data_IF_844035505691
#
_entry.id   IF_844035505691
#
_cell.length_a   1.000
_cell.length_b   1.000
_cell.length_c   1.000
_cell.angle_alpha   90.00
_cell.angle_beta   90.00
_cell.angle_gamma   90.00
#
_symmetry.space_group_name_H-M   'P 1'
#
loop_
_entity.id
_entity.type
_entity.pdbx_description
1 polymer ?
#
# COMPACT_ATOMS: atom_id res chain seq x y z
N UNK A 1 -2.72 68.30 -34.09
CA UNK A 1 -2.82 67.20 -34.39
C UNK A 1 -2.64 66.63 -33.02
N UNK A 2 -3.63 66.19 -31.91
CA UNK A 2 -3.24 65.26 -30.99
C UNK A 2 -3.40 64.47 -30.96
N UNK A 3 -2.90 63.09 -30.48
CA UNK A 3 -2.74 61.38 -30.20
C UNK A 3 -3.17 61.21 -28.87
N UNK A 4 -4.44 60.95 -28.83
CA UNK A 4 -4.78 60.19 -27.31
C UNK A 4 -4.39 59.17 -27.52
N UNK A 5 -3.40 58.86 -26.36
CA UNK A 5 -2.91 57.16 -25.78
C UNK A 5 -3.82 56.79 -25.25
N UNK A 6 -5.05 56.06 -25.49
CA UNK A 6 -4.79 54.93 -24.61
C UNK A 6 -4.99 53.49 -23.97
N UNK A 7 -4.94 54.27 -22.41
CA UNK A 7 -4.19 53.11 -21.46
C UNK A 7 -5.11 52.18 -21.04
N UNK A 8 -4.87 51.06 -21.92
CA UNK A 8 -5.88 49.63 -21.40
C UNK A 8 -5.43 49.41 -19.65
N UNK A 9 -6.01 49.47 -18.88
CA UNK A 9 -6.10 48.80 -17.53
C UNK A 9 -6.24 47.93 -17.52
N UNK A 10 -5.10 46.44 -17.32
CA UNK A 10 -5.46 45.68 -17.32
C UNK A 10 -5.43 44.98 -15.88
N UNK A 11 -6.87 44.44 -16.06
CA UNK A 11 -7.54 43.78 -14.74
C UNK A 11 -6.56 42.71 -13.99
N UNK A 12 -5.89 42.63 -12.95
CA UNK A 12 -4.88 41.35 -12.43
C UNK A 12 -6.07 40.56 -11.86
N UNK A 13 -6.85 39.42 -12.56
CA UNK A 13 -7.25 38.45 -11.76
C UNK A 13 -6.81 37.60 -10.94
N UNK A 14 -7.17 37.74 -9.35
CA UNK A 14 -6.58 37.05 -8.39
C UNK A 14 -6.84 35.37 -8.96
N UNK A 15 -5.71 34.97 -9.08
CA UNK A 15 -5.84 33.56 -8.77
C UNK A 15 -5.77 32.91 -7.45
N UNK A 16 -6.77 32.91 -7.30
CA UNK A 16 -6.98 32.30 -6.19
C UNK A 16 -6.08 30.61 -5.57
N UNK A 17 -5.51 30.59 -5.19
CA UNK A 17 -4.95 29.08 -4.42
C UNK A 17 -5.22 28.74 -3.60
N UNK A 18 -5.91 27.49 -4.14
CA UNK A 18 -7.25 26.35 -3.76
C UNK A 18 -6.29 25.75 -3.31
N UNK A 19 -6.32 25.81 -1.65
CA UNK A 19 -6.10 25.26 -0.73
C UNK A 19 -6.45 23.56 -1.10
N UNK A 20 -5.79 22.65 -1.38
CA UNK A 20 -5.87 21.21 -1.70
C UNK A 20 -6.11 20.39 -0.43
N UNK A 21 -6.83 19.96 0.33
CA UNK A 21 -7.64 19.58 1.42
C UNK A 21 -6.63 18.51 1.08
N UNK A 22 -5.47 18.94 2.36
CA UNK A 22 -4.55 17.53 2.83
C UNK A 22 -5.63 16.37 3.49
N UNK A 23 -6.09 15.16 2.38
CA UNK A 23 -6.62 13.92 3.00
C UNK A 23 -5.26 13.39 3.98
N UNK A 24 -5.44 13.57 4.95
CA UNK A 24 -4.70 12.67 6.50
C UNK A 24 -6.13 11.65 6.68
N UNK A 25 -5.62 10.51 5.06
CA UNK A 25 -7.08 9.93 5.48
C UNK A 25 -6.38 8.76 4.58
N UNK A 26 -6.37 7.35 5.31
CA UNK A 26 -5.88 6.62 4.63
C UNK A 26 -7.04 5.66 4.14
N UNK A 27 -7.09 5.09 2.73
CA UNK A 27 -8.57 3.94 2.10
C UNK A 27 -9.40 3.32 2.90
N UNK A 28 -10.53 3.29 2.94
CA UNK A 28 -11.35 2.57 3.83
C UNK A 28 -11.05 1.06 2.93
N UNK A 29 -10.94 0.37 3.33
CA UNK A 29 -11.43 -1.26 2.87
C UNK A 29 -12.50 -1.50 2.50
N UNK A 30 -13.29 -0.92 2.25
CA UNK A 30 -14.76 -0.56 1.65
C UNK A 30 -14.88 -0.41 0.80
N UNK A 31 -13.65 0.33 0.38
CA UNK A 31 -13.68 1.31 -1.31
C UNK A 31 -12.94 0.60 -2.21
N UNK A 32 -12.18 -1.08 -1.32
CA UNK A 32 -11.25 -1.43 -2.38
C UNK A 32 -11.96 -3.37 -2.19
N UNK A 33 -13.00 -3.47 -3.53
CA UNK A 33 -13.81 -4.17 -3.19
C UNK A 33 -12.77 -5.77 -3.36
N UNK A 34 -11.95 -5.77 -4.19
CA UNK A 34 -10.32 -6.98 -4.38
C UNK A 34 -9.93 -7.71 -3.66
N UNK A 35 -9.90 -6.68 -2.52
CA UNK A 35 -9.10 -6.78 -1.28
C UNK A 35 -10.04 -7.35 -0.18
N UNK A 36 -11.04 -7.29 -0.05
CA UNK A 36 -12.24 -7.40 0.74
C UNK A 36 -12.46 -8.60 0.56
N UNK A 37 -13.02 -9.28 -1.07
CA UNK A 37 -13.04 -10.09 -1.16
C UNK A 37 -12.28 -11.42 -1.47
N UNK A 38 -10.84 -11.13 -1.58
CA UNK A 38 -9.41 -12.11 -1.29
C UNK A 38 -9.77 -12.13 0.24
N UNK A 39 -9.35 -11.49 0.89
CA UNK A 39 -9.39 -11.80 2.43
C UNK A 39 -10.53 -13.06 2.80
N UNK A 40 -12.19 -12.77 2.30
CA UNK A 40 -13.02 -13.25 2.74
C UNK A 40 -13.02 -14.78 2.35
N UNK A 41 -12.16 -15.15 0.85
CA UNK A 41 -11.99 -16.09 0.65
C UNK A 41 -10.83 -17.10 1.50
N UNK A 42 -9.82 -16.19 1.56
CA UNK A 42 -8.31 -17.03 1.71
C UNK A 42 -8.03 -16.83 3.00
N UNK A 43 -8.08 -15.70 3.89
CA UNK A 43 -7.59 -15.23 5.24
C UNK A 43 -8.73 -15.19 6.66
N UNK A 44 -9.35 -14.73 6.19
CA UNK A 44 -10.46 -14.74 7.13
C UNK A 44 -10.91 -16.18 8.11
N UNK A 45 -10.70 -17.43 7.39
CA UNK A 45 -11.09 -18.40 7.62
C UNK A 45 -10.22 -18.88 9.56
N UNK A 46 -8.87 -17.84 9.41
CA UNK A 46 -8.16 -18.25 10.47
C UNK A 46 -8.03 -17.43 11.60
N UNK A 47 -8.04 -15.78 10.43
CA UNK A 47 -7.69 -14.99 11.13
C UNK A 47 -9.09 -13.92 11.23
N UNK A 48 -9.55 -14.44 11.96
CA UNK A 48 -10.89 -13.52 12.38
C UNK A 48 -11.16 -13.66 13.45
N UNK A 49 -12.15 -13.22 14.65
CA UNK A 49 -12.07 -12.58 16.14
C UNK A 49 -12.33 -13.90 17.32
N UNK A 50 -12.06 -14.90 16.85
CA UNK A 50 -12.06 -16.35 17.28
C UNK A 50 -10.80 -16.79 17.62
N UNK A 51 -10.70 -17.56 16.23
CA UNK A 51 -9.26 -18.15 15.98
C UNK A 51 -8.03 -17.15 16.21
N UNK A 52 -7.75 -16.03 15.45
CA UNK A 52 -6.70 -14.78 15.89
C UNK A 52 -5.23 -15.87 15.21
N UNK A 53 -5.35 -16.67 14.21
CA UNK A 53 -3.83 -17.11 14.46
C UNK A 53 -2.99 -16.10 13.67
N UNK A 54 -1.82 -16.26 14.22
CA UNK A 54 -0.94 -15.27 14.56
C UNK A 54 -1.00 -13.87 15.67
N UNK A 55 -2.27 -14.16 15.87
CA UNK A 55 -2.41 -12.81 16.46
C UNK A 55 -3.28 -11.57 16.07
N UNK A 56 -3.43 -11.83 14.69
CA UNK A 56 -3.95 -10.81 13.61
C UNK A 56 -5.55 -11.30 13.90
N UNK A 57 -6.36 -10.32 13.58
CA UNK A 57 -7.55 -10.39 13.06
C UNK A 57 -7.69 -9.42 11.85
N UNK A 58 -7.73 -9.91 11.04
CA UNK A 58 -8.23 -9.30 9.86
C UNK A 58 -9.48 -8.47 9.31
N UNK A 59 -10.80 -9.05 10.14
CA UNK A 59 -11.58 -8.17 10.20
C UNK A 59 -11.51 -6.82 10.83
N UNK A 60 -10.91 -6.80 11.30
CA UNK A 60 -10.31 -5.42 12.55
C UNK A 60 -9.53 -4.27 11.47
N UNK A 61 -9.21 -5.33 10.55
CA UNK A 61 -7.66 -4.00 9.30
C UNK A 61 -8.93 -3.70 8.48
N UNK A 62 -9.79 -2.46 8.86
CA UNK A 62 -10.19 -2.09 7.69
C UNK A 62 -10.09 -0.98 6.82
N UNK A 63 -8.97 -0.41 7.33
CA UNK A 63 -8.50 1.14 6.22
C UNK A 63 -6.96 0.51 6.21
N UNK A 64 -6.02 1.47 5.16
CA UNK A 64 -4.74 1.51 5.25
C UNK A 64 -4.50 2.96 5.83
N UNK A 65 -3.72 2.78 7.17
CA UNK A 65 -3.15 3.99 8.01
C UNK A 65 -1.94 3.51 8.30
N UNK A 66 -1.28 4.35 8.34
CA UNK A 66 -0.02 4.06 8.69
C UNK A 66 0.26 3.16 9.94
N UNK A 67 -0.15 3.32 11.04
CA UNK A 67 -0.56 2.72 12.14
C UNK A 67 -0.54 1.14 12.34
N UNK A 68 -1.16 1.03 10.56
CA UNK A 68 -1.80 -0.90 9.75
C UNK A 68 -0.58 -0.87 9.15
N UNK A 69 -0.05 -0.26 8.36
CA UNK A 69 0.79 -0.46 7.24
C UNK A 69 1.64 -1.81 7.81
N UNK A 70 2.51 -1.88 9.10
CA UNK A 70 2.84 -3.10 9.12
C UNK A 70 2.33 -4.08 9.07
N UNK A 71 0.82 -4.19 9.53
CA UNK A 71 0.50 -5.43 9.40
C UNK A 71 -0.24 -5.84 7.70
N UNK A 72 -0.26 -4.69 7.07
CA UNK A 72 -0.54 -5.11 5.60
C UNK A 72 0.95 -6.06 4.91
N UNK A 73 1.54 -5.08 5.30
CA UNK A 73 3.20 -5.60 4.66
C UNK A 73 3.57 -6.65 5.65
N UNK A 74 3.63 -7.37 6.71
CA UNK A 74 3.43 -8.81 7.42
C UNK A 74 2.87 -9.73 6.16
N UNK A 75 1.21 -9.31 6.17
CA UNK A 75 0.29 -10.17 5.08
C UNK A 75 1.11 -10.23 4.00
N UNK A 76 1.48 -9.39 2.69
CA UNK A 76 2.03 -9.19 2.26
C UNK A 76 2.94 -10.52 1.70
N UNK A 77 4.49 -9.99 2.76
CA UNK A 77 5.25 -11.19 2.74
C UNK A 77 5.00 -12.40 2.98
N UNK A 78 3.98 -13.28 3.44
CA UNK A 78 3.76 -14.11 3.88
C UNK A 78 2.92 -14.64 2.75
N UNK A 79 2.06 -13.95 2.57
CA UNK A 79 1.31 -13.96 1.09
C UNK A 79 2.17 -14.66 -0.15
N UNK A 80 3.78 -13.26 -0.48
CA UNK A 80 4.76 -13.68 -1.11
C UNK A 80 5.98 -14.97 -0.95
N UNK A 81 6.30 -15.61 0.25
CA UNK A 81 6.67 -16.39 0.63
C UNK A 81 5.92 -17.80 0.54
N UNK A 82 4.63 -17.71 0.36
CA UNK A 82 4.21 -18.99 -0.09
C UNK A 82 3.41 -19.27 1.02
N UNK A 83 3.71 -18.95 2.40
CA UNK A 83 3.58 -19.16 3.66
C UNK A 83 2.01 -19.24 4.11
N UNK A 84 1.36 -18.05 3.23
CA UNK A 84 -0.25 -18.01 3.50
C UNK A 84 -0.69 -18.03 2.11
N UNK A 85 -2.11 -18.31 1.99
CA UNK A 85 -2.68 -19.58 2.96
C UNK A 85 -1.71 -20.57 2.97
N UNK A 86 -1.96 -21.61 4.39
CA UNK A 86 -1.42 -22.50 4.10
C UNK A 86 -1.47 -24.10 3.45
N UNK A 87 -0.68 -24.65 3.16
CA UNK A 87 -0.73 -25.40 1.64
C UNK A 87 -2.62 -26.35 1.56
N UNK A 88 -2.80 -26.94 2.96
CA UNK A 88 -4.03 -27.45 3.18
C UNK A 88 -5.17 -26.53 3.02
N UNK A 89 -5.51 -25.58 3.17
CA UNK A 89 -6.23 -24.42 2.42
C UNK A 89 -6.38 -24.26 0.92
N UNK A 90 -7.64 -23.15 0.60
CA UNK A 90 -7.81 -23.13 -0.90
C UNK A 90 -7.02 -21.88 -1.22
N UNK A 91 -6.22 -22.54 -1.93
CA UNK A 91 -5.07 -21.09 -2.33
C UNK A 91 -5.59 -20.26 -3.70
N UNK A 92 -5.29 -19.02 -3.61
CA UNK A 92 -5.55 -18.04 -4.65
C UNK A 92 -4.74 -18.36 -5.87
N UNK A 93 -5.80 -18.23 -7.02
CA UNK A 93 -4.78 -18.18 -8.07
C UNK A 93 -3.62 -17.29 -8.27
N UNK A 94 -2.55 -17.57 -9.11
CA UNK A 94 -1.59 -16.58 -9.35
C UNK A 94 -1.84 -15.53 -10.24
N UNK A 95 -3.39 -15.24 -10.96
CA UNK A 95 -3.44 -13.74 -11.13
C UNK A 95 -4.21 -13.00 -9.78
N UNK A 96 -5.16 -13.71 -9.16
CA UNK A 96 -6.00 -13.13 -7.76
C UNK A 96 -4.82 -12.82 -7.16
N UNK A 97 -3.63 -13.50 -6.90
CA UNK A 97 -2.55 -13.09 -5.87
C UNK A 97 -1.56 -11.75 -6.34
N UNK A 98 -1.28 -11.72 -7.87
CA UNK A 98 -0.87 -10.78 -8.19
C UNK A 98 -1.65 -9.40 -8.31
N UNK A 99 -2.79 -9.50 -8.37
CA UNK A 99 -3.87 -8.63 -8.35
C UNK A 99 -4.18 -8.18 -6.73
N UNK A 100 -4.15 -9.13 -6.02
CA UNK A 100 -4.44 -8.65 -4.65
C UNK A 100 -3.18 -7.89 -3.84
N UNK A 101 -1.62 -7.90 -4.13
CA UNK A 101 -0.37 -7.83 -4.22
C UNK A 101 -0.30 -6.11 -4.71
N UNK A 102 -0.48 -6.26 -6.26
CA UNK A 102 -0.59 -4.65 -6.62
C UNK A 102 -1.29 -3.71 -5.55
N UNK A 103 -2.49 -4.46 -5.67
CA UNK A 103 -3.69 -2.94 -5.07
C UNK A 103 -3.01 -2.59 -3.15
N UNK A 104 -2.76 -4.01 -2.68
CA UNK A 104 -2.35 -3.31 -1.38
C UNK A 104 -1.00 -2.46 -1.45
N UNK A 105 -0.08 -3.17 -2.49
CA UNK A 105 0.84 -2.08 -2.46
C UNK A 105 0.65 -0.55 -2.72
N UNK A 106 -0.48 -0.33 -3.92
CA UNK A 106 -0.55 0.89 -4.29
C UNK A 106 -1.23 1.90 -2.83
N UNK A 107 -2.05 0.55 -2.20
CA UNK A 107 -2.78 1.34 -0.74
C UNK A 107 -1.72 1.55 0.01
N UNK A 108 -0.53 0.96 0.32
CA UNK A 108 0.71 1.46 1.05
C UNK A 108 1.58 2.26 0.50
N UNK A 109 1.77 2.93 -1.12
CA UNK A 109 2.50 3.92 -0.93
C UNK A 109 1.85 4.84 -1.02
N UNK A 110 0.32 5.01 -0.63
CA UNK A 110 -0.43 6.50 -0.54
C UNK A 110 -0.10 6.71 0.80
N UNK A 111 -0.34 6.06 1.45
CA UNK A 111 -0.17 6.12 3.01
C UNK A 111 1.34 6.20 3.60
N UNK A 112 2.22 5.77 2.82
CA UNK A 112 3.80 6.83 2.98
C UNK A 112 4.05 7.57 2.50
N UNK A 113 3.60 8.11 1.55
CA UNK A 113 3.36 9.18 0.91
C UNK A 113 2.90 10.66 1.55
N UNK A 114 1.46 10.20 2.00
CA UNK A 114 0.99 11.13 2.49
C UNK A 114 1.80 11.25 4.46
N UNK A 115 2.66 10.74 4.88
CA UNK A 115 3.59 10.44 6.08
C UNK A 115 4.65 11.56 5.77
N UNK A 116 4.47 12.28 7.30
CA UNK A 116 5.54 12.90 7.24
C UNK A 116 7.13 12.45 7.34
N UNK A 117 7.88 12.93 6.32
CA UNK A 117 9.22 12.04 6.47
C UNK A 117 10.55 12.07 7.67
N UNK A 118 10.03 13.26 8.60
CA UNK A 118 10.08 12.97 9.57
C UNK A 118 9.94 11.91 10.55
N UNK A 119 9.14 10.82 10.61
CA UNK A 119 8.17 9.79 11.22
C UNK A 119 9.16 8.28 10.82
N UNK A 120 9.98 8.38 9.24
CA UNK A 120 10.53 7.24 9.35
C UNK A 120 11.88 6.78 10.01
N UNK A 121 11.06 5.74 10.64
CA UNK A 121 11.79 4.69 11.70
C UNK A 121 12.41 4.04 10.79
N UNK A 122 13.95 3.57 10.60
CA UNK A 122 14.74 2.68 9.73
C UNK A 122 14.38 1.75 10.52
N UNK A 123 13.31 0.81 9.71
CA UNK A 123 12.88 -0.98 10.49
C UNK A 123 13.91 -1.85 9.23
N UNK A 124 14.58 -2.64 9.77
CA UNK A 124 14.74 -3.46 9.18
C UNK A 124 14.41 -4.16 8.09
N UNK A 125 14.91 -4.24 7.18
CA UNK A 125 14.59 -4.65 5.97
C UNK A 125 13.98 -6.12 5.77
N UNK A 126 12.76 -6.54 5.45
CA UNK A 126 12.27 -7.95 5.40
C UNK A 126 13.55 -8.70 4.29
N UNK A 127 13.61 -10.12 4.17
CA UNK A 127 14.21 -10.73 3.31
C UNK A 127 13.56 -10.81 1.75
N UNK A 128 12.34 -10.58 1.66
CA UNK A 128 11.62 -10.05 0.47
C UNK A 128 11.94 -8.78 -0.09
N UNK A 129 12.24 -7.50 0.76
CA UNK A 129 12.09 -6.42 0.45
C UNK A 129 13.86 -6.43 0.08
N UNK A 130 14.76 -7.27 0.99
CA UNK A 130 15.98 -7.40 0.34
C UNK A 130 16.02 -7.99 -0.60
N UNK A 131 15.51 -9.25 -1.03
CA UNK A 131 15.41 -9.47 -2.65
C UNK A 131 15.14 -8.70 -3.55
N UNK A 132 14.07 -8.40 -3.32
CA UNK A 132 13.59 -7.42 -4.44
C UNK A 132 14.59 -5.81 -4.75
N UNK A 133 15.32 -5.60 -3.91
CA UNK A 133 16.11 -4.20 -3.95
C UNK A 133 17.37 -5.26 -4.81
N UNK A 134 17.79 -6.14 -4.37
CA UNK A 134 18.90 -6.95 -5.26
C UNK A 134 18.60 -7.03 -6.61
N UNK A 135 17.03 -7.86 -7.03
CA UNK A 135 16.72 -8.11 -8.26
C UNK A 135 16.68 -6.68 -9.06
N UNK A 136 16.31 -5.92 -8.36
CA UNK A 136 15.87 -4.43 -9.21
C UNK A 136 17.80 -3.79 -9.74
N UNK A 137 18.52 -4.01 -8.09
CA UNK A 137 20.14 -2.95 -8.31
C UNK A 137 20.64 -3.57 -9.64
N UNK A 138 20.75 -4.93 -9.36
CA UNK A 138 21.39 -6.20 -10.43
C UNK A 138 20.62 -6.24 -11.94
N UNK A 139 19.84 -5.99 -11.86
CA UNK A 139 18.99 -6.21 -12.65
C UNK A 139 18.51 -7.71 -13.29
N UNK A 140 18.99 -8.63 -12.63
CA UNK A 140 18.01 -10.36 -12.58
C UNK A 140 17.08 -10.14 -12.24
N UNK A 141 16.33 -11.54 -13.01
CA UNK A 141 15.21 -12.20 -13.11
C UNK A 141 15.54 -13.51 -12.23
N UNK A 142 15.90 -13.32 -10.84
CA UNK A 142 16.46 -14.43 -9.63
C UNK A 142 15.47 -14.28 -8.54
N UNK A 143 14.78 -14.96 -7.90
CA UNK A 143 13.92 -14.90 -7.02
C UNK A 143 15.03 -15.00 -5.40
N UNK A 144 15.74 -14.53 -4.73
CA UNK A 144 16.47 -14.41 -3.76
C UNK A 144 15.73 -14.52 -2.70
N UNK A 145 14.57 -14.88 -2.25
CA UNK A 145 14.11 -14.39 -1.03
C UNK A 145 14.49 -16.09 -0.27
N UNK A 146 14.99 -16.61 -0.64
CA UNK A 146 15.23 -18.58 0.10
C UNK A 146 16.71 -18.37 0.55
N UNK A 147 17.38 -17.79 -0.42
CA UNK A 147 18.78 -17.35 -0.67
C UNK A 147 19.07 -16.73 0.99
N UNK A 148 18.41 -15.75 1.54
CA UNK A 148 18.80 -15.23 2.88
C UNK A 148 18.24 -15.70 4.03
N UNK A 149 19.43 -15.93 4.64
CA UNK A 149 19.18 -16.75 5.95
C UNK A 149 18.92 -15.16 7.11
N UNK A 150 17.34 -15.63 7.84
CA UNK A 150 17.25 -14.93 8.91
C UNK A 150 18.18 -14.75 10.27
#
# INVERSE_FOLDING_TARGET
>A
MARIVSIALVSASGFALGDSPTKKGGTHLGETPTIVSFFKAHCTKCHNAEKKKGGINFLKLTDFRLENAKHWQEALDNLQRGDMPPEESIQPSVANRKVFVAQVLKELDQVYAGSDKRDFRFSRLTNSQIAWNLRDLLQIDRDFSGDLIE
#
